data_IF_207556020630
#
_entry.id   IF_207556020630
#
_cell.length_a   1.000
_cell.length_b   1.000
_cell.length_c   1.000
_cell.angle_alpha   90.00
_cell.angle_beta   90.00
_cell.angle_gamma   90.00
#
_symmetry.space_group_name_H-M   'P 1'
#
loop_
_entity.id
_entity.type
_entity.pdbx_description
1 polymer ?
#
# COMPACT_ATOMS: atom_id res chain seq x y z
N UNK A 1 -43.52 14.65 26.75
CA UNK A 1 -43.97 13.46 26.03
C UNK A 1 -42.79 14.01 24.82
N UNK A 2 -42.63 14.76 24.15
CA UNK A 2 -41.86 15.56 23.41
C UNK A 2 -40.13 14.53 23.06
N UNK A 3 -39.86 14.53 24.28
CA UNK A 3 -38.17 14.05 24.11
C UNK A 3 -38.34 12.42 23.71
N UNK A 4 -39.54 11.62 24.48
CA UNK A 4 -39.39 10.38 23.76
C UNK A 4 -40.10 10.23 22.42
N UNK A 5 -40.29 11.28 21.75
CA UNK A 5 -40.08 10.70 20.54
C UNK A 5 -39.77 11.23 19.79
N UNK A 6 -38.47 12.56 20.14
CA UNK A 6 -37.40 12.52 19.13
C UNK A 6 -36.17 11.69 19.38
N UNK A 7 -36.22 10.59 20.68
CA UNK A 7 -35.19 9.61 20.72
C UNK A 7 -35.49 8.41 19.99
N UNK A 8 -37.25 8.15 19.43
CA UNK A 8 -37.95 7.09 18.40
C UNK A 8 -37.24 7.39 16.74
N UNK A 9 -37.09 8.79 16.41
CA UNK A 9 -36.93 8.91 15.00
C UNK A 9 -35.70 9.05 14.81
N UNK A 10 -34.96 9.63 15.98
CA UNK A 10 -33.60 9.45 15.96
C UNK A 10 -33.11 7.94 15.88
N UNK A 11 -33.61 7.10 16.45
CA UNK A 11 -33.59 6.08 16.07
C UNK A 11 -33.82 4.88 14.86
N UNK A 12 -34.88 5.73 14.37
CA UNK A 12 -35.74 5.26 12.99
C UNK A 12 -34.88 5.73 12.23
N UNK A 13 -34.28 7.01 12.06
CA UNK A 13 -33.64 7.43 10.76
C UNK A 13 -32.20 6.55 11.18
N UNK A 14 -31.47 6.32 12.19
CA UNK A 14 -30.16 5.30 12.44
C UNK A 14 -30.33 3.94 11.57
N UNK A 15 -31.58 3.30 12.07
CA UNK A 15 -31.96 2.37 11.39
C UNK A 15 -32.38 1.93 9.89
N UNK A 16 -32.36 3.36 9.42
CA UNK A 16 -32.55 3.57 8.02
C UNK A 16 -31.15 3.67 7.28
N UNK A 17 -30.76 4.51 7.88
CA UNK A 17 -29.13 4.92 7.72
C UNK A 17 -28.29 3.73 7.37
N UNK A 18 -28.36 2.82 8.59
CA UNK A 18 -27.73 1.22 8.41
C UNK A 18 -28.41 0.55 7.71
N UNK A 19 -29.76 -0.06 7.32
CA UNK A 19 -30.09 -0.69 6.28
C UNK A 19 -29.86 -0.42 5.28
N UNK A 20 -29.31 1.81 4.88
CA UNK A 20 -29.39 1.70 3.64
C UNK A 20 -27.63 1.70 3.36
N UNK A 21 -27.21 1.86 4.69
CA UNK A 21 -25.62 1.17 4.08
C UNK A 21 -25.23 -0.56 4.06
N UNK A 22 -26.41 -0.66 5.18
CA UNK A 22 -26.11 -2.31 4.55
C UNK A 22 -26.25 -2.63 3.08
N UNK A 23 -27.32 -2.19 2.17
CA UNK A 23 -27.55 -2.71 0.82
C UNK A 23 -26.56 -1.91 -0.10
N UNK A 24 -25.97 -0.81 -0.05
CA UNK A 24 -24.60 -0.17 -0.96
C UNK A 24 -23.58 -1.06 -0.52
N UNK A 25 -23.13 -1.83 0.86
CA UNK A 25 -22.20 -2.58 0.82
C UNK A 25 -22.51 -4.02 0.20
N UNK A 26 -23.47 -4.60 0.23
CA UNK A 26 -23.97 -5.71 -0.51
C UNK A 26 -23.95 -5.72 -1.64
N UNK A 27 -24.45 -4.13 -2.69
CA UNK A 27 -24.31 -3.97 -3.98
C UNK A 27 -22.52 -3.72 -4.08
N UNK A 28 -21.89 -3.16 -3.54
CA UNK A 28 -20.33 -3.15 -3.68
C UNK A 28 -20.02 -4.57 -3.92
N UNK A 29 -20.59 -5.43 -2.72
CA UNK A 29 -19.62 -7.04 -2.86
C UNK A 29 -19.93 -7.12 -3.91
N UNK A 30 -21.22 -7.67 -4.30
CA UNK A 30 -21.54 -7.85 -5.50
C UNK A 30 -21.35 -7.65 -6.89
N UNK A 31 -20.87 -6.36 -6.71
CA UNK A 31 -20.07 -6.27 -7.84
C UNK A 31 -18.54 -6.03 -8.04
N UNK A 32 -18.12 -6.11 -7.11
CA UNK A 32 -16.70 -6.88 -6.46
C UNK A 32 -16.59 -8.06 -7.11
N UNK A 33 -17.57 -8.84 -6.78
CA UNK A 33 -17.72 -10.40 -6.95
C UNK A 33 -17.53 -10.78 -8.63
N UNK A 34 -18.66 -10.18 -8.99
CA UNK A 34 -18.72 -10.17 -10.33
C UNK A 34 -17.72 -9.33 -11.70
N UNK A 35 -16.67 -8.48 -11.27
CA UNK A 35 -16.01 -8.35 -12.00
C UNK A 35 -14.69 -9.66 -11.60
N UNK A 36 -14.66 -9.53 -10.44
CA UNK A 36 -13.35 -11.06 -10.17
C UNK A 36 -14.00 -12.06 -10.72
N UNK A 37 -14.94 -12.50 -11.21
CA UNK A 37 -15.60 -14.03 -11.42
C UNK A 37 -15.04 -13.68 -13.30
N UNK A 38 -15.26 -12.64 -13.83
CA UNK A 38 -14.60 -12.31 -15.04
C UNK A 38 -13.51 -12.34 -15.02
N UNK A 39 -12.68 -11.80 -14.37
CA UNK A 39 -11.35 -11.63 -14.47
C UNK A 39 -10.88 -13.26 -13.92
N UNK A 40 -11.28 -13.91 -13.52
CA UNK A 40 -10.99 -15.21 -12.99
C UNK A 40 -12.36 -16.40 -13.20
N UNK A 41 -11.90 -17.07 -14.33
CA UNK A 41 -12.90 -17.79 -14.46
C UNK A 41 -12.84 -19.08 -13.45
N UNK A 42 -11.54 -18.99 -12.98
CA UNK A 42 -11.65 -20.79 -12.02
C UNK A 42 -11.72 -20.11 -10.83
N UNK A 43 -12.58 -19.27 -10.54
CA UNK A 43 -12.76 -19.00 -8.89
C UNK A 43 -13.96 -19.66 -8.34
N UNK A 44 -15.19 -19.83 -9.47
CA UNK A 44 -16.38 -20.30 -9.17
C UNK A 44 -16.22 -21.72 -9.26
N UNK A 45 -15.18 -22.24 -10.02
CA UNK A 45 -15.18 -24.02 -9.95
C UNK A 45 -14.71 -24.19 -8.49
N UNK A 46 -13.28 -23.43 -8.13
CA UNK A 46 -12.11 -23.46 -6.98
C UNK A 46 -13.66 -22.99 -5.66
N UNK A 47 -14.08 -22.53 -5.60
CA UNK A 47 -15.24 -22.19 -4.50
C UNK A 47 -16.15 -23.50 -4.47
N UNK A 48 -16.95 -23.83 -5.44
CA UNK A 48 -17.86 -24.56 -5.25
C UNK A 48 -17.03 -26.75 -4.95
N UNK A 49 -15.74 -26.12 -5.38
CA UNK A 49 -15.06 -27.72 -5.00
C UNK A 49 -14.57 -27.57 -3.95
N UNK A 50 -14.04 -26.19 -3.45
CA UNK A 50 -14.09 -26.52 -2.07
C UNK A 50 -15.08 -27.00 -1.01
N UNK A 51 -15.99 -26.16 -1.25
CA UNK A 51 -17.16 -26.05 -0.23
C UNK A 51 -17.95 -28.11 -0.44
N UNK A 52 -17.81 -28.22 -1.96
CA UNK A 52 -18.09 -30.20 -1.62
C UNK A 52 -16.99 -30.78 -1.74
N UNK A 53 -15.87 -30.60 -1.53
CA UNK A 53 -14.77 -31.07 -1.28
C UNK A 53 -14.88 -31.49 0.66
N UNK A 54 -15.09 -30.11 1.37
CA UNK A 54 -14.96 -29.63 2.60
C UNK A 54 -16.12 -30.81 3.56
N UNK A 55 -17.89 -30.81 2.87
CA UNK A 55 -18.83 -31.50 3.04
C UNK A 55 -18.39 -32.71 3.02
N UNK A 56 -18.31 -33.22 1.39
CA UNK A 56 -18.04 -34.52 1.55
C UNK A 56 -17.03 -35.57 2.50
N UNK A 57 -15.96 -34.54 2.65
CA UNK A 57 -15.12 -35.44 4.26
C UNK A 57 -15.82 -35.25 5.07
N UNK A 58 -16.65 -34.13 5.82
CA UNK A 58 -17.24 -34.17 6.58
C UNK A 58 -18.11 -35.34 7.00
N UNK A 59 -18.85 -35.40 6.07
CA UNK A 59 -19.88 -36.36 5.96
C UNK A 59 -19.60 -38.03 6.08
N UNK A 60 -17.75 -37.78 4.96
CA UNK A 60 -17.31 -39.35 5.19
C UNK A 60 -16.91 -39.85 6.58
N UNK A 61 -16.46 -38.69 7.32
CA UNK A 61 -15.70 -38.54 8.62
C UNK A 61 -16.99 -39.27 9.64
N UNK A 62 -18.44 -38.22 9.32
CA UNK A 62 -19.68 -38.02 10.40
C UNK A 62 -20.16 -40.01 10.32
N UNK A 63 -20.17 -40.33 8.97
CA UNK A 63 -20.04 -41.62 8.79
C UNK A 63 -19.76 -42.87 9.73
N UNK A 64 -18.41 -43.02 10.11
CA UNK A 64 -17.42 -43.68 10.36
C UNK A 64 -17.47 -43.11 11.86
N UNK A 65 -17.90 -41.81 12.42
CA UNK A 65 -18.04 -41.88 14.10
C UNK A 65 -19.47 -42.06 14.21
N UNK A 66 -20.62 -42.16 13.68
CA UNK A 66 -21.98 -41.92 13.37
C UNK A 66 -22.71 -41.14 14.31
N UNK A 67 -21.69 -39.77 13.85
CA UNK A 67 -22.42 -38.42 14.50
C UNK A 67 -22.17 -37.03 12.94
N UNK A 68 -22.79 -38.42 12.09
CA UNK A 68 -23.25 -37.49 10.95
C UNK A 68 -23.98 -36.26 10.81
N UNK A 69 -25.21 -36.46 11.57
CA UNK A 69 -25.94 -34.98 11.76
C UNK A 69 -25.49 -33.41 12.52
N UNK A 70 -24.57 -33.57 12.88
CA UNK A 70 -23.06 -33.13 13.65
C UNK A 70 -21.77 -32.71 12.89
N UNK A 71 -21.65 -33.33 12.10
CA UNK A 71 -20.52 -32.96 11.05
C UNK A 71 -20.73 -32.78 9.74
N UNK A 72 -21.93 -32.67 9.32
CA UNK A 72 -22.44 -32.33 8.36
C UNK A 72 -22.35 -30.85 8.27
N UNK A 73 -23.11 -30.11 8.98
CA UNK A 73 -23.43 -28.40 9.50
C UNK A 73 -21.83 -27.53 9.59
N UNK A 74 -21.28 -28.77 10.09
CA UNK A 74 -19.79 -28.42 10.67
C UNK A 74 -19.12 -28.16 9.19
N UNK A 75 -18.84 -29.02 8.32
CA UNK A 75 -18.06 -29.23 7.16
C UNK A 75 -18.82 -28.26 5.99
N UNK A 76 -20.17 -27.48 6.17
CA UNK A 76 -20.55 -26.69 5.49
C UNK A 76 -19.74 -25.40 5.45
N UNK A 77 -19.95 -25.23 7.23
CA UNK A 77 -19.31 -24.12 7.75
C UNK A 77 -18.25 -23.60 7.15
N UNK A 78 -17.00 -25.07 7.79
CA UNK A 78 -15.89 -25.16 6.99
C UNK A 78 -15.34 -24.75 5.85
N UNK A 79 -16.06 -25.07 5.05
CA UNK A 79 -16.27 -25.11 3.17
C UNK A 79 -16.72 -23.94 2.83
N UNK A 80 -17.28 -22.96 3.18
CA UNK A 80 -17.93 -21.51 3.00
C UNK A 80 -16.00 -20.68 3.58
N UNK A 81 -15.75 -21.32 4.64
CA UNK A 81 -14.58 -20.27 5.24
C UNK A 81 -13.52 -20.50 4.42
N UNK A 82 -12.91 -21.78 3.79
CA UNK A 82 -12.18 -21.96 2.99
C UNK A 82 -12.30 -21.06 1.40
N UNK A 83 -13.83 -21.50 0.60
CA UNK A 83 -14.22 -20.57 -0.44
C UNK A 83 -14.11 -19.09 -0.22
N UNK A 84 -13.97 -18.21 0.99
CA UNK A 84 -13.70 -16.96 1.74
C UNK A 84 -12.17 -17.04 1.81
N UNK A 85 -11.61 -17.51 2.02
CA UNK A 85 -10.06 -17.89 1.78
C UNK A 85 -9.35 -17.61 0.44
N UNK A 86 -9.78 -18.46 -0.32
CA UNK A 86 -9.63 -18.57 -1.73
C UNK A 86 -10.23 -17.14 -2.53
N UNK A 87 -11.42 -17.27 -2.51
CA UNK A 87 -11.69 -15.58 -2.95
C UNK A 87 -10.95 -14.40 -3.01
N UNK A 88 -10.49 -14.40 -1.17
CA UNK A 88 -9.75 -13.11 -0.83
C UNK A 88 -8.34 -13.27 -1.58
N UNK A 89 -7.26 -14.55 -1.30
CA UNK A 89 -5.99 -14.40 -2.18
C UNK A 89 -6.25 -14.32 -3.57
N UNK A 90 -7.31 -14.89 -4.31
CA UNK A 90 -7.57 -14.77 -5.79
C UNK A 90 -7.55 -13.01 -6.09
N UNK A 91 -8.59 -12.15 -5.18
CA UNK A 91 -9.17 -10.69 -5.34
C UNK A 91 -7.19 -10.34 -5.21
N UNK A 92 -6.54 -10.45 -4.01
CA UNK A 92 -5.42 -9.88 -4.08
C UNK A 92 -4.35 -9.97 -4.84
N UNK A 93 -4.26 -11.43 -5.53
CA UNK A 93 -3.73 -11.85 -6.68
C UNK A 93 -3.83 -11.30 -8.16
N UNK A 94 -5.35 -11.12 -8.95
CA UNK A 94 -5.86 -10.12 -9.38
C UNK A 94 -4.93 -8.66 -9.61
N UNK A 95 -5.54 -7.67 -8.43
CA UNK A 95 -5.49 -6.87 -8.45
C UNK A 95 -4.16 -6.24 -8.28
N UNK A 96 -2.86 -7.42 -7.47
CA UNK A 96 -1.45 -6.81 -7.80
C UNK A 96 -1.27 -7.29 -9.58
N UNK A 97 -2.00 -8.10 -9.88
CA UNK A 97 -1.23 -8.40 -11.03
C UNK A 97 -1.60 -7.49 -12.41
N UNK A 98 -3.30 -6.67 -12.14
CA UNK A 98 -3.42 -5.17 -12.85
C UNK A 98 -2.45 -4.19 -12.27
N UNK A 99 -2.08 -3.99 -11.36
CA UNK A 99 -1.21 -2.98 -11.01
C UNK A 99 0.35 -3.14 -10.94
N UNK A 100 0.52 -4.39 -11.66
CA UNK A 100 1.70 -4.82 -11.88
C UNK A 100 2.21 -4.10 -13.37
N UNK A 101 2.70 -2.69 -13.86
CA UNK A 101 3.46 -2.63 -15.03
C UNK A 101 2.77 -0.93 -15.26
N UNK A 102 1.96 -0.84 -14.04
CA UNK A 102 1.03 0.44 -14.18
C UNK A 102 1.93 1.89 -13.39
N UNK A 103 2.32 2.85 -13.59
CA UNK A 103 3.31 3.55 -13.16
C UNK A 103 2.76 4.15 -11.41
N UNK A 104 3.32 4.50 -10.38
CA UNK A 104 2.74 4.99 -9.12
C UNK A 104 1.99 3.40 -8.61
N UNK A 105 2.48 1.79 -8.92
CA UNK A 105 1.71 1.02 -8.53
C UNK A 105 2.86 0.37 -7.38
N UNK A 106 3.63 0.47 -7.66
CA UNK A 106 5.08 0.57 -6.23
C UNK A 106 4.35 1.37 -5.30
N UNK A 107 4.22 2.68 -5.23
CA UNK A 107 3.91 3.85 -4.35
C UNK A 107 2.45 3.62 -3.71
N UNK A 108 1.22 3.13 -4.38
CA UNK A 108 0.08 2.82 -3.82
C UNK A 108 0.24 1.30 -3.20
N UNK A 109 1.08 0.16 -3.37
CA UNK A 109 1.36 -0.90 -2.61
C UNK A 109 2.40 -0.68 -1.26
N UNK A 110 2.82 0.70 -1.27
CA UNK A 110 3.69 0.76 -0.26
C UNK A 110 2.82 1.42 0.94
N UNK A 111 1.56 2.32 0.27
CA UNK A 111 0.90 2.77 1.06
C UNK A 111 -0.42 1.76 1.84
N UNK A 112 -0.47 0.54 1.38
CA UNK A 112 -1.54 -0.19 1.75
C UNK A 112 -0.66 -1.17 2.90
N UNK A 113 0.54 -1.02 3.05
CA UNK A 113 1.31 -1.71 4.17
C UNK A 113 0.48 -2.12 5.30
N UNK A 114 0.92 -2.85 6.29
CA UNK A 114 0.01 -2.83 7.47
C UNK A 114 1.43 -2.81 8.57
N UNK A 115 1.13 -1.90 9.41
CA UNK A 115 1.78 -1.65 10.54
C UNK A 115 2.52 0.01 10.54
N UNK A 116 3.52 0.20 11.57
CA UNK A 116 4.12 1.09 11.49
C UNK A 116 5.45 1.27 10.57
N UNK A 117 4.77 1.56 9.26
CA UNK A 117 5.78 2.30 8.46
C UNK A 117 5.27 3.68 7.57
N UNK A 118 5.81 4.50 7.59
CA UNK A 118 6.28 6.17 7.44
C UNK A 118 6.21 6.35 5.71
N UNK A 119 5.41 6.28 4.64
CA UNK A 119 5.93 5.91 3.14
C UNK A 119 5.72 7.65 3.15
N UNK A 120 6.39 7.85 1.65
CA UNK A 120 6.51 9.20 1.02
C UNK A 120 6.82 8.48 0.01
N UNK A 121 5.68 8.80 -0.74
CA UNK A 121 6.01 8.69 -2.55
C UNK A 121 6.42 9.23 -3.49
N UNK A 122 6.95 9.23 -4.27
CA UNK A 122 7.57 10.22 -5.82
C UNK A 122 8.39 10.79 -4.73
N UNK A 123 9.35 11.00 -3.74
CA UNK A 123 10.48 11.81 -3.67
C UNK A 123 11.32 12.39 -4.56
N UNK A 124 11.49 10.93 -5.66
CA UNK A 124 12.02 11.53 -6.95
C UNK A 124 11.41 11.25 -7.85
N UNK A 125 11.43 11.87 -9.24
CA UNK A 125 11.05 11.24 -10.48
C UNK A 125 11.40 11.28 -11.51
N UNK A 126 10.75 11.10 -12.61
CA UNK A 126 11.36 11.48 -14.15
C UNK A 126 10.23 11.86 -14.89
N UNK A 127 10.05 12.29 -15.94
CA UNK A 127 8.78 12.69 -16.80
C UNK A 127 8.71 11.37 -17.81
N UNK A 128 9.54 10.50 -17.63
CA UNK A 128 9.16 9.22 -17.94
C UNK A 128 8.72 8.08 -16.98
N UNK A 129 8.17 8.13 -16.11
CA UNK A 129 7.38 7.93 -15.12
C UNK A 129 7.86 6.93 -14.17
N UNK A 130 9.36 7.00 -14.13
CA UNK A 130 9.89 6.69 -13.37
C UNK A 130 10.42 7.13 -11.65
N UNK A 131 9.87 6.49 -10.79
CA UNK A 131 10.22 7.22 -9.02
C UNK A 131 10.69 6.20 -8.23
N UNK A 132 10.87 7.13 -7.26
CA UNK A 132 11.91 6.63 -6.13
C UNK A 132 11.25 7.35 -4.70
N UNK A 133 10.11 6.04 -4.01
CA UNK A 133 9.55 6.24 -2.80
C UNK A 133 10.58 5.90 -1.87
N UNK A 134 10.07 6.67 -0.54
CA UNK A 134 11.20 6.39 0.75
C UNK A 134 10.14 5.85 1.20
N UNK A 135 10.70 4.43 2.24
CA UNK A 135 10.41 3.74 3.15
C UNK A 135 10.75 4.22 4.77
N UNK A 136 10.18 4.49 6.00
CA UNK A 136 10.67 4.57 7.16
C UNK A 136 10.06 2.92 8.27
N UNK A 137 10.53 1.99 7.86
CA UNK A 137 10.11 0.95 8.96
C UNK A 137 11.22 0.69 9.97
N UNK A 138 11.01 -0.10 10.84
CA UNK A 138 12.19 -0.33 11.63
C UNK A 138 13.82 -1.22 11.28
N UNK A 139 13.22 -1.48 9.70
CA UNK A 139 14.54 -1.92 9.25
C UNK A 139 15.43 -0.66 9.03
N UNK A 140 15.17 0.16 8.98
CA UNK A 140 15.86 1.46 8.86
C UNK A 140 14.92 2.59 7.58
N UNK A 141 16.12 3.12 6.60
CA UNK A 141 15.16 3.68 5.61
C UNK A 141 15.74 2.98 4.42
N UNK A 142 13.73 2.99 3.58
CA UNK A 142 14.05 2.09 2.41
C UNK A 142 13.83 3.08 1.41
N UNK A 143 14.80 2.72 0.01
CA UNK A 143 14.19 3.33 -1.40
C UNK A 143 13.45 2.58 -1.83
N UNK A 144 12.38 2.75 -2.19
CA UNK A 144 11.73 1.54 -3.31
C UNK A 144 12.16 2.15 -4.91
N UNK A 145 12.17 1.86 -5.89
CA UNK A 145 12.50 2.97 -7.71
C UNK A 145 10.93 1.77 -7.77
N UNK A 146 10.51 2.48 -9.13
CA UNK A 146 10.04 1.92 -9.73
C UNK A 146 10.02 2.38 -11.46
N UNK A 147 9.80 1.60 -11.81
CA UNK A 147 10.40 1.89 -13.66
C UNK A 147 11.92 1.50 -14.49
N UNK A 148 12.40 1.64 -15.00
CA UNK A 148 13.19 1.32 -16.00
C UNK A 148 14.61 1.08 -14.92
N UNK A 149 14.90 0.08 -14.46
CA UNK A 149 16.20 -0.59 -13.94
C UNK A 149 17.49 0.22 -13.96
N UNK A 150 17.56 0.58 -15.65
CA UNK A 150 18.58 1.31 -15.94
C UNK A 150 18.57 3.00 -14.93
N UNK A 151 17.39 3.65 -15.25
CA UNK A 151 17.14 4.80 -14.82
C UNK A 151 17.17 4.85 -13.33
N UNK A 152 16.15 4.41 -12.99
CA UNK A 152 16.07 3.75 -11.25
C UNK A 152 17.05 3.84 -10.78
N UNK A 153 18.07 2.81 -11.22
CA UNK A 153 19.23 3.00 -10.19
C UNK A 153 20.33 4.06 -9.85
N UNK A 154 20.07 5.17 -11.08
CA UNK A 154 20.92 6.23 -10.67
C UNK A 154 20.28 7.05 -9.92
N UNK A 155 18.63 7.17 -9.73
CA UNK A 155 17.61 8.07 -8.90
C UNK A 155 18.07 7.58 -7.26
N UNK A 156 18.41 6.33 -7.14
CA UNK A 156 18.24 5.47 -5.98
C UNK A 156 19.82 5.67 -5.64
N UNK A 157 20.88 5.92 -6.31
CA UNK A 157 22.08 6.47 -5.83
C UNK A 157 22.06 7.65 -5.20
N UNK A 158 21.41 8.78 -6.26
CA UNK A 158 21.21 10.31 -5.74
C UNK A 158 20.45 10.41 -4.66
N UNK A 159 19.33 9.60 -4.31
CA UNK A 159 18.51 9.84 -3.19
C UNK A 159 19.41 9.05 -1.83
N UNK A 160 19.94 7.89 -2.23
CA UNK A 160 20.43 6.96 -1.08
C UNK A 160 21.91 8.28 -0.82
N UNK A 161 22.58 8.77 -1.66
CA UNK A 161 23.66 10.08 -1.34
C UNK A 161 23.34 11.41 -0.61
N UNK A 162 21.84 11.57 -0.77
CA UNK A 162 21.88 12.45 0.06
C UNK A 162 21.18 12.25 1.26
N UNK A 163 20.24 11.12 1.64
CA UNK A 163 20.03 10.78 2.48
C UNK A 163 21.15 10.20 3.86
N UNK A 164 22.06 9.82 3.41
CA UNK A 164 23.12 9.21 4.41
C UNK A 164 23.75 10.16 4.77
N UNK A 165 23.57 11.76 4.85
CA UNK A 165 23.93 12.86 5.02
C UNK A 165 23.81 13.00 6.58
N UNK A 166 22.23 12.16 6.96
CA UNK A 166 21.26 12.57 7.40
C UNK A 166 21.03 11.59 8.65
N UNK A 167 20.68 10.63 8.17
CA UNK A 167 20.39 9.29 8.62
C UNK A 167 21.50 8.38 10.11
N UNK A 168 22.88 8.88 9.45
CA UNK A 168 23.77 8.34 10.29
C UNK A 168 24.28 6.97 10.36
N UNK A 169 23.87 6.26 11.27
CA UNK A 169 23.97 5.03 11.67
C UNK A 169 23.15 3.50 11.04
N UNK A 170 21.86 4.67 10.57
CA UNK A 170 20.90 3.66 10.15
C UNK A 170 21.19 3.00 8.93
N UNK A 171 20.90 2.29 8.66
CA UNK A 171 20.45 1.23 7.60
C UNK A 171 19.67 1.79 6.58
N UNK A 172 20.15 1.73 5.08
CA UNK A 172 20.08 2.27 4.25
C UNK A 172 19.63 1.19 3.02
N UNK A 173 18.37 1.04 2.85
CA UNK A 173 18.27 -0.59 1.33
C UNK A 173 17.59 0.18 0.62
N UNK A 174 17.78 -0.52 -0.59
CA UNK A 174 17.72 -0.19 -1.67
C UNK A 174 16.49 -1.18 -2.86
N UNK A 175 15.32 -0.90 -3.14
CA UNK A 175 14.43 -2.56 -3.79
C UNK A 175 14.34 -1.94 -5.02
N UNK A 176 13.85 -2.91 -6.50
CA UNK A 176 13.78 -1.93 -7.90
C UNK A 176 12.37 -2.86 -7.77
N UNK A 177 11.43 -2.24 -7.74
CA UNK A 177 10.16 -3.37 -8.66
C UNK A 177 9.45 -3.90 -9.52
N UNK A 178 9.76 -5.00 -9.88
CA UNK A 178 9.58 -5.21 -11.18
C UNK A 178 9.57 -6.71 -11.52
N UNK A 179 9.68 -7.41 -12.53
CA UNK A 179 9.60 -8.61 -13.05
C UNK A 179 11.17 -9.29 -13.29
N UNK A 180 11.88 -8.79 -13.88
CA UNK A 180 13.28 -8.50 -13.94
C UNK A 180 14.14 -9.38 -12.86
N UNK A 181 15.30 -10.00 -13.23
CA UNK A 181 15.95 -10.46 -12.01
C UNK A 181 16.91 -9.50 -11.44
N UNK A 182 17.26 -9.28 -10.00
CA UNK A 182 17.20 -8.80 -8.81
C UNK A 182 16.47 -7.76 -8.74
N UNK A 183 14.98 -7.54 -9.27
CA UNK A 183 14.20 -6.60 -9.38
C UNK A 183 13.00 -7.80 -7.92
N UNK A 184 12.22 -7.16 -7.51
CA UNK A 184 10.74 -7.66 -6.42
C UNK A 184 9.66 -7.48 -7.13
N UNK A 185 9.00 -8.34 -6.88
CA UNK A 185 7.68 -8.60 -7.96
C UNK A 185 6.64 -7.91 -6.88
N UNK A 186 5.75 -6.89 -7.36
CA UNK A 186 4.88 -5.97 -6.73
C UNK A 186 4.16 -7.20 -5.75
N UNK A 187 3.74 -7.82 -5.39
CA UNK A 187 3.09 -8.75 -5.13
C UNK A 187 3.91 -9.13 -3.95
N UNK A 188 5.10 -9.05 -3.88
CA UNK A 188 5.82 -10.08 -3.24
C UNK A 188 6.74 -8.57 -2.28
N UNK A 189 6.34 -7.52 -2.95
CA UNK A 189 7.45 -6.41 -2.12
C UNK A 189 7.22 -5.80 -0.60
N UNK A 190 5.74 -6.23 0.16
CA UNK A 190 5.68 -5.94 1.03
C UNK A 190 6.63 -7.49 2.04
N UNK A 191 6.39 -8.66 1.76
CA UNK A 191 7.01 -9.74 2.34
C UNK A 191 8.53 -9.25 2.45
N UNK A 192 9.21 -9.22 1.42
CA UNK A 192 10.15 -8.51 1.15
C UNK A 192 10.79 -7.74 2.19
N UNK A 193 9.62 -6.54 2.42
CA UNK A 193 10.28 -5.42 3.38
C UNK A 193 10.36 -5.70 4.59
N UNK A 194 9.37 -6.93 5.02
CA UNK A 194 9.34 -7.53 6.21
C UNK A 194 10.48 -8.56 6.84
N UNK A 195 11.47 -8.83 5.96
CA UNK A 195 12.05 -9.99 5.92
C UNK A 195 13.22 -8.94 6.40
N UNK A 196 13.61 -7.90 6.23
CA UNK A 196 14.56 -7.14 6.53
C UNK A 196 14.39 -7.09 8.37
N UNK A 197 15.89 -7.14 8.62
CA UNK A 197 16.57 -7.11 10.25
C UNK A 197 15.97 -5.81 10.82
N UNK A 198 15.33 -5.95 11.99
CA UNK A 198 14.85 -4.60 12.69
C UNK A 198 16.00 -3.79 13.51
N UNK A 199 16.32 -2.97 12.62
CA UNK A 199 17.49 -2.62 13.06
C UNK A 199 17.59 -1.10 14.19
N UNK A 200 15.90 -0.76 14.16
CA UNK A 200 15.57 0.49 15.10
C UNK A 200 14.33 0.56 15.45
N UNK A 201 13.81 1.17 16.03
CA UNK A 201 12.59 1.32 17.21
C UNK A 201 11.98 2.37 17.10
N UNK A 202 10.66 2.54 17.61
CA UNK A 202 9.78 3.91 16.77
C UNK A 202 10.93 5.27 17.39
N UNK A 203 10.68 5.22 18.75
CA UNK A 203 11.29 6.71 18.49
C UNK A 203 12.87 6.95 17.18
N UNK A 204 13.83 5.96 17.09
CA UNK A 204 14.43 6.29 16.51
C UNK A 204 13.82 6.59 14.98
N UNK A 205 12.70 6.00 14.79
CA UNK A 205 11.62 6.54 13.19
C UNK A 205 11.12 7.61 13.23
N UNK A 206 10.60 8.22 14.40
CA UNK A 206 10.24 9.55 14.47
C UNK A 206 11.42 10.88 14.50
N UNK A 207 12.53 10.21 15.13
CA UNK A 207 13.92 11.42 14.86
C UNK A 207 14.26 11.34 13.53
N UNK A 208 14.22 10.15 12.85
CA UNK A 208 14.30 9.70 11.27
C UNK A 208 13.65 10.46 10.06
N UNK A 209 12.24 10.17 10.33
CA UNK A 209 11.74 10.96 9.80
C UNK A 209 11.25 12.95 10.01
N UNK A 210 11.64 12.81 10.93
CA UNK A 210 11.79 14.58 11.17
C UNK A 210 13.11 15.26 10.70
N UNK A 211 14.34 13.97 10.45
CA UNK A 211 15.54 14.63 9.77
C UNK A 211 15.65 14.82 8.68
N UNK A 212 14.81 13.81 7.74
CA UNK A 212 14.44 13.50 6.76
C UNK A 212 13.01 14.63 6.19
N UNK A 213 12.30 15.38 6.64
CA UNK A 213 11.14 15.94 6.13
C UNK A 213 12.41 17.43 6.33
N UNK A 214 12.67 17.88 7.07
CA UNK A 214 14.11 18.74 7.18
C UNK A 214 15.18 18.88 5.79
N UNK A 215 15.23 17.50 4.94
CA UNK A 215 15.89 17.67 4.04
C UNK A 215 15.24 17.70 3.17
N UNK A 216 13.79 17.52 2.83
CA UNK A 216 12.47 17.69 1.59
C UNK A 216 12.39 19.63 1.66
N UNK A 217 12.61 20.09 2.64
CA UNK A 217 12.49 21.41 2.80
C UNK A 217 13.40 22.34 2.02
N UNK A 218 14.38 21.59 1.87
CA UNK A 218 15.71 22.34 0.68
C UNK A 218 15.85 22.13 -0.76
N UNK A 219 14.39 22.25 -1.19
CA UNK A 219 14.05 21.69 -2.46
C UNK A 219 13.95 23.33 -2.97
N UNK A 220 14.63 24.46 -2.20
CA UNK A 220 14.94 25.42 -2.75
C UNK A 220 16.01 25.71 -2.25
N UNK A 221 16.84 26.29 -3.27
CA UNK A 221 18.52 26.65 -2.91
C UNK A 221 18.93 27.51 -1.79
N UNK A 222 19.94 27.98 -1.01
CA UNK A 222 20.35 29.24 -0.24
C UNK A 222 20.00 30.65 -0.85
N UNK A 223 18.95 30.97 -0.40
CA UNK A 223 18.48 32.38 -0.54
C UNK A 223 17.38 32.49 -2.10
N UNK A 224 15.72 32.57 -1.14
CA UNK A 224 15.43 33.57 -1.77
C UNK A 224 13.76 32.90 -0.97
N UNK A 225 13.72 34.40 0.16
CA UNK A 225 12.28 34.42 0.51
C UNK A 225 11.39 34.25 -0.54
N UNK A 226 10.50 33.33 -0.50
CA UNK A 226 9.30 33.89 -1.22
C UNK A 226 8.32 34.55 -1.06
N UNK A 227 7.87 36.02 -1.01
CA UNK A 227 7.46 36.91 -0.79
C UNK A 227 7.50 37.61 -2.26
N UNK A 228 6.35 38.14 -2.30
CA UNK A 228 5.74 38.70 -3.59
C UNK A 228 7.02 39.64 -4.40
N UNK A 229 7.70 39.26 -5.30
CA UNK A 229 8.34 40.45 -5.59
C UNK A 229 7.99 41.50 -6.12
N UNK A 230 8.51 42.83 -5.54
CA UNK A 230 7.68 43.93 -6.05
C UNK A 230 8.10 44.27 -7.53
N UNK A 231 6.86 44.26 -8.44
CA UNK A 231 7.32 45.13 -9.69
C UNK A 231 8.07 45.88 -10.12
N UNK A 232 9.14 45.38 -10.27
CA UNK A 232 10.24 46.52 -10.90
C UNK A 232 11.66 46.61 -10.22
N UNK A 233 12.04 45.51 -9.44
CA UNK A 233 13.34 45.28 -9.24
C UNK A 233 14.23 45.03 -10.44
N UNK A 234 14.66 46.10 -10.97
CA UNK A 234 15.75 45.37 -12.32
C UNK A 234 17.09 45.04 -11.20
N UNK A 235 17.24 43.72 -11.69
CA UNK A 235 18.37 43.44 -11.83
C UNK A 235 19.71 43.66 -11.86
N UNK A 236 20.71 44.59 -11.49
CA UNK A 236 21.82 45.27 -11.45
C UNK A 236 22.88 44.09 -11.77
N UNK A 237 23.15 44.42 -13.34
CA UNK A 237 24.15 42.95 -13.81
C UNK A 237 25.51 42.99 -12.57
N UNK A 238 25.67 41.98 -11.71
CA UNK A 238 26.86 41.54 -11.41
C UNK A 238 27.83 41.56 -11.79
N UNK A 239 27.45 41.38 -13.69
CA UNK A 239 29.15 41.19 -14.44
C UNK A 239 30.04 42.10 -14.78
N UNK A 240 29.58 43.83 -14.37
CA UNK A 240 30.44 44.99 -14.25
C UNK A 240 31.29 45.08 -13.33
N UNK A 241 30.92 44.33 -11.74
CA UNK A 241 32.19 44.66 -10.56
C UNK A 241 33.28 43.99 -10.17
N UNK A 242 33.26 42.64 -11.55
CA UNK A 242 34.47 42.07 -11.36
C UNK A 242 35.70 42.63 -12.02
N UNK A 243 35.67 43.22 -13.09
CA UNK A 243 36.94 44.03 -14.17
C UNK A 243 38.04 44.88 -13.16
N UNK A 244 37.42 45.71 -12.08
CA UNK A 244 38.14 46.13 -11.67
C UNK A 244 38.76 45.84 -10.27
N UNK A 245 40.07 44.98 -10.28
CA UNK A 245 40.45 44.46 -8.97
C UNK A 245 42.34 44.29 -9.60
#
# INVERSE_FOLDING_TARGET
MAKAQATKEAKAAAKAARKKASRDRRKQLWQAFQMQRKDDKLLLPLMIGSLVASVAVFTVVGLLVGALFFLIPLGVVLGLLIAFIIFGRRVQKSVFAKAEGQAGAAGWALDNLRGQWRVKQAVTGTSHLDAVHRVIGRPGVILVGEGAPSRVKGLLAQEKKKIARVVGDTPIYDVIVGNDDGQVPLKRLERHLNKLPKNINGKRMDALESRLAALGGRQGGPGIPKGPMPAGAKMRNVQRSMRRR
#
